data_IF_227992545635
#
_entry.id   IF_227992545635
#
_cell.length_a   1.000
_cell.length_b   1.000
_cell.length_c   1.000
_cell.angle_alpha   90.00
_cell.angle_beta   90.00
_cell.angle_gamma   90.00
#
_symmetry.space_group_name_H-M   'P 1'
#
loop_
_entity.id
_entity.type
_entity.pdbx_description
1 polymer ?
#
# COMPACT_ATOMS: atom_id res chain seq x y z
N UNK A 1 -9.19 -0.69 3.66
CA UNK A 1 -10.25 0.24 3.74
C UNK A 1 -10.79 1.33 4.34
N UNK A 2 -10.29 2.66 4.30
CA UNK A 2 -10.81 4.00 4.64
C UNK A 2 -12.84 4.02 5.12
N UNK A 3 -13.24 3.53 6.07
CA UNK A 3 -14.85 4.07 6.22
C UNK A 3 -14.50 5.54 6.47
N UNK A 4 -15.12 5.91 5.65
CA UNK A 4 -15.52 7.90 5.63
C UNK A 4 -17.17 7.55 6.33
N UNK A 5 -17.97 7.51 7.63
CA UNK A 5 -19.02 7.39 7.98
C UNK A 5 -18.94 8.90 7.96
N UNK A 6 -20.01 9.08 7.26
CA UNK A 6 -20.77 10.46 7.43
C UNK A 6 -20.84 11.56 6.33
N UNK A 7 -19.84 11.04 5.11
CA UNK A 7 -19.88 12.32 3.74
C UNK A 7 -20.46 11.34 2.69
N UNK A 8 -22.10 11.76 2.36
CA UNK A 8 -22.66 11.48 1.47
C UNK A 8 -22.23 11.21 -0.06
N UNK A 9 -22.29 10.73 -0.81
CA UNK A 9 -22.07 10.23 -2.06
C UNK A 9 -20.76 11.01 -3.16
N UNK A 10 -20.39 12.05 -2.51
CA UNK A 10 -19.67 13.04 -3.54
C UNK A 10 -18.27 12.34 -3.55
N UNK A 11 -18.01 11.28 -3.19
CA UNK A 11 -16.19 10.70 -3.24
C UNK A 11 -16.55 9.29 -4.12
N UNK A 12 -15.93 9.49 -5.14
CA UNK A 12 -15.85 8.49 -6.50
C UNK A 12 -14.56 7.73 -5.68
N UNK A 13 -14.66 6.27 -5.26
CA UNK A 13 -14.10 5.24 -4.53
C UNK A 13 -13.87 3.59 -5.31
N UNK A 14 -12.49 3.27 -5.49
CA UNK A 14 -12.28 2.23 -6.16
C UNK A 14 -11.13 1.68 -5.38
N UNK A 15 -11.59 0.21 -6.03
CA UNK A 15 -10.72 -0.48 -5.08
C UNK A 15 -9.83 -1.60 -6.69
N UNK A 16 -8.16 -1.70 -6.45
CA UNK A 16 -7.77 -2.67 -7.61
C UNK A 16 -6.78 -3.70 -7.32
N UNK A 17 -7.56 -4.75 -7.59
CA UNK A 17 -6.46 -6.23 -7.48
C UNK A 17 -6.58 -7.11 -8.21
N UNK A 18 -5.20 -8.03 -8.63
CA UNK A 18 -5.17 -8.82 -9.76
C UNK A 18 -5.95 -9.97 -9.17
N UNK A 19 -6.17 -10.50 -7.89
CA UNK A 19 -6.79 -11.94 -7.42
C UNK A 19 -7.98 -11.38 -7.82
N UNK A 20 -9.20 -12.29 -8.22
CA UNK A 20 -10.51 -12.26 -8.52
C UNK A 20 -11.18 -12.41 -7.39
N UNK A 21 -10.81 -13.22 -6.47
CA UNK A 21 -11.15 -13.92 -5.10
C UNK A 21 -11.57 -12.86 -4.15
N UNK A 22 -9.79 -11.80 -4.12
CA UNK A 22 -9.71 -10.73 -2.77
C UNK A 22 -10.75 -9.33 -3.68
N UNK A 23 -11.40 -9.05 -5.21
CA UNK A 23 -12.30 -8.48 -5.44
C UNK A 23 -13.65 -9.19 -5.26
N UNK A 24 -14.26 -10.09 -5.06
CA UNK A 24 -15.23 -10.73 -4.69
C UNK A 24 -15.34 -10.62 -3.44
N UNK A 25 -14.83 -10.48 -2.75
CA UNK A 25 -14.46 -10.88 -1.18
C UNK A 25 -15.44 -9.47 -0.81
N UNK A 26 -14.06 -8.64 -1.38
CA UNK A 26 -14.14 -6.90 -1.69
C UNK A 26 -15.77 -6.49 -1.63
N UNK A 27 -16.15 -7.20 -3.03
CA UNK A 27 -18.19 -6.45 -3.02
C UNK A 27 -18.66 -7.15 -2.02
N UNK A 28 -18.97 -8.02 -1.59
CA UNK A 28 -19.38 -8.97 -0.06
C UNK A 28 -19.38 -7.88 0.78
N UNK A 29 -18.39 -7.45 1.05
CA UNK A 29 -18.16 -6.95 2.51
C UNK A 29 -18.35 -5.58 1.91
N UNK A 30 -18.18 -4.92 1.22
CA UNK A 30 -18.89 -3.36 0.88
C UNK A 30 -20.44 -3.58 0.47
N UNK A 31 -21.11 -4.31 -0.19
CA UNK A 31 -22.43 -4.28 0.11
C UNK A 31 -22.96 -5.12 1.38
N UNK A 32 -22.45 -5.55 2.42
CA UNK A 32 -22.66 -5.77 3.71
C UNK A 32 -22.24 -4.76 4.59
N UNK A 33 -21.92 -3.74 3.90
CA UNK A 33 -21.08 -2.37 4.88
C UNK A 33 -22.15 -1.11 4.56
N UNK A 34 -22.77 -1.40 2.94
CA UNK A 34 -23.58 -0.65 2.78
C UNK A 34 -22.47 0.77 1.68
N UNK A 35 -20.99 0.15 1.32
CA UNK A 35 -19.97 1.05 0.85
C UNK A 35 -20.56 0.83 -0.24
N UNK A 36 -20.26 2.29 -0.84
CA UNK A 36 -20.16 3.02 -3.02
C UNK A 36 -18.76 2.58 -2.88
N UNK A 37 -18.39 1.32 -3.54
CA UNK A 37 -16.76 1.09 -4.01
C UNK A 37 -17.25 0.43 -4.88
N UNK A 38 -16.42 1.01 -6.24
CA UNK A 38 -16.16 0.27 -7.28
C UNK A 38 -14.83 -0.61 -7.50
N UNK A 39 -15.34 -2.11 -7.33
CA UNK A 39 -14.11 -2.79 -7.27
C UNK A 39 -13.52 -3.98 -8.78
N UNK A 40 -12.64 -3.40 -9.12
CA UNK A 40 -12.09 -3.54 -10.66
C UNK A 40 -10.85 -4.36 -10.19
N UNK A 41 -11.11 -6.24 -11.26
CA UNK A 41 -10.19 -6.75 -10.97
C UNK A 41 -9.17 -6.34 -12.42
N UNK A 42 -7.79 -5.88 -12.10
CA UNK A 42 -7.41 -5.93 -13.16
C UNK A 42 -5.79 -5.69 -12.16
N UNK A 43 -4.79 -6.08 -13.24
CA UNK A 43 -3.27 -5.99 -13.02
C UNK A 43 -2.71 -4.52 -13.50
N UNK A 44 -2.18 -4.08 -11.99
CA UNK A 44 -1.81 -2.64 -12.27
C UNK A 44 -0.64 -2.44 -13.23
N UNK A 45 0.22 -3.32 -13.08
CA UNK A 45 1.05 -3.24 -13.94
C UNK A 45 1.09 -3.32 -15.01
N UNK A 46 0.19 -4.27 -15.96
CA UNK A 46 0.10 -4.11 -17.18
C UNK A 46 -1.15 -3.59 -17.91
N UNK A 47 -2.02 -3.12 -17.37
CA UNK A 47 -3.16 -2.54 -17.51
C UNK A 47 -3.44 -0.84 -17.51
N UNK A 48 -3.77 -0.07 -17.77
CA UNK A 48 -4.38 1.15 -18.09
C UNK A 48 -5.37 1.55 -16.68
N UNK A 49 -5.02 2.44 -15.77
CA UNK A 49 -5.71 2.81 -14.45
C UNK A 49 -6.37 4.37 -15.33
N UNK A 50 -7.81 4.06 -15.31
CA UNK A 50 -8.70 5.08 -16.18
C UNK A 50 -8.46 6.38 -14.58
N UNK A 51 -8.92 7.33 -14.35
CA UNK A 51 -9.58 8.45 -13.76
C UNK A 51 -8.21 9.41 -13.19
N UNK A 52 -8.69 10.27 -12.19
CA UNK A 52 -7.71 11.05 -11.54
C UNK A 52 -8.24 11.19 -10.33
N UNK A 53 -7.41 11.26 -9.23
CA UNK A 53 -7.82 11.00 -8.00
C UNK A 53 -7.13 11.62 -6.79
N UNK A 54 -7.61 11.69 -5.70
CA UNK A 54 -6.87 13.00 -4.80
C UNK A 54 -6.08 12.37 -3.75
N UNK A 55 -6.51 11.27 -3.82
CA UNK A 55 -5.78 9.61 -2.47
C UNK A 55 -5.70 8.45 -3.51
N UNK A 56 -4.53 8.05 -3.33
CA UNK A 56 -4.25 7.02 -4.01
C UNK A 56 -3.17 6.01 -2.38
N UNK A 57 -3.97 5.21 -2.33
CA UNK A 57 -3.14 4.02 -1.26
C UNK A 57 -2.80 2.60 -1.94
N UNK A 58 -1.32 2.46 -1.54
CA UNK A 58 -0.92 1.24 -2.34
C UNK A 58 -0.30 0.60 -0.76
N UNK A 59 -1.27 0.08 -0.53
CA UNK A 59 -0.87 -0.76 1.22
C UNK A 59 -0.14 -2.26 0.80
N UNK A 60 1.06 -2.42 1.25
CA UNK A 60 1.77 -4.05 0.91
C UNK A 60 1.43 -4.59 -0.65
N UNK A 61 1.79 -3.24 -1.54
CA UNK A 61 1.75 -3.87 -2.98
C UNK A 61 3.12 -4.00 -3.83
N UNK A 62 4.02 -2.54 -3.35
CA UNK A 62 5.34 -2.65 -4.07
C UNK A 62 5.98 -3.90 -4.11
N UNK A 63 5.86 -4.32 -3.00
CA UNK A 63 7.32 -5.43 -2.79
C UNK A 63 6.20 -6.75 -3.63
N UNK A 64 5.06 -7.10 -4.06
CA UNK A 64 4.35 -7.97 -5.06
C UNK A 64 4.82 -7.81 -6.50
N UNK A 65 5.17 -6.45 -7.03
CA UNK A 65 5.66 -5.92 -8.32
C UNK A 65 6.86 -6.28 -9.03
N UNK A 66 6.57 -6.69 -10.57
CA UNK A 66 7.66 -7.03 -11.04
C UNK A 66 8.63 -5.69 -11.52
N UNK A 67 8.03 -4.80 -11.35
CA UNK A 67 8.35 -3.34 -11.69
C UNK A 67 8.02 -2.33 -10.96
N UNK A 68 8.39 -2.26 -9.55
CA UNK A 68 6.97 -1.41 -9.08
C UNK A 68 7.70 0.21 -9.01
N UNK A 69 8.76 0.37 -10.02
CA UNK A 69 9.27 2.08 -10.23
C UNK A 69 8.76 2.21 -11.01
N UNK A 70 7.87 1.49 -12.16
CA UNK A 70 7.62 2.06 -13.23
C UNK A 70 6.17 1.68 -13.27
N UNK A 71 5.97 1.29 -11.93
CA UNK A 71 3.92 1.10 -11.61
C UNK A 71 3.92 2.73 -10.91
N UNK A 72 4.92 3.39 -9.99
CA UNK A 72 4.51 4.43 -9.51
C UNK A 72 5.03 5.03 -10.27
N UNK A 73 5.61 5.61 -11.70
CA UNK A 73 6.01 6.30 -13.07
C UNK A 73 4.55 6.13 -13.38
N UNK A 74 3.31 5.15 -13.97
CA UNK A 74 2.47 5.27 -14.22
C UNK A 74 1.26 5.56 -13.60
N UNK A 75 1.33 5.14 -11.90
CA UNK A 75 0.11 5.96 -10.96
C UNK A 75 0.00 7.39 -10.86
N UNK A 76 1.55 7.67 -10.51
CA UNK A 76 1.56 9.59 -10.54
C UNK A 76 0.37 10.13 -11.59
N UNK A 77 0.11 9.75 -12.80
CA UNK A 77 -0.39 10.08 -14.16
C UNK A 77 -1.99 9.91 -13.64
N UNK A 78 -2.05 9.30 -12.50
CA UNK A 78 -3.57 9.30 -11.95
C UNK A 78 -3.92 10.02 -10.88
N UNK A 79 -2.71 10.67 -10.38
CA UNK A 79 -3.29 11.97 -9.13
C UNK A 79 -3.86 12.93 -10.10
N UNK A 80 -4.52 13.58 -8.98
CA UNK A 80 -5.07 15.07 -8.83
C UNK A 80 -3.60 16.08 -8.98
N UNK A 81 -4.00 16.86 -9.24
CA UNK A 81 -3.14 18.32 -8.83
C UNK A 81 -3.32 18.25 -7.16
N UNK A 82 -2.03 18.76 -6.67
CA UNK A 82 -2.30 18.33 -4.68
C UNK A 82 -2.72 16.74 -4.67
N UNK A 83 -2.79 15.65 -5.18
CA UNK A 83 -3.47 14.69 -4.83
C UNK A 83 -2.14 14.32 -3.78
N UNK A 84 -2.47 13.28 -3.27
CA UNK A 84 -1.70 12.50 -2.53
C UNK A 84 -1.71 10.96 -2.80
N UNK A 85 -0.38 10.69 -2.18
CA UNK A 85 -0.16 9.03 -2.41
C UNK A 85 0.25 8.67 -1.19
N UNK A 86 -0.52 7.65 -0.45
CA UNK A 86 0.13 6.48 1.06
C UNK A 86 0.44 5.54 0.36
N UNK A 87 1.85 4.98 0.40
CA UNK A 87 1.97 3.75 0.47
C UNK A 87 2.87 3.38 1.32
N UNK A 88 2.56 1.68 1.65
CA UNK A 88 3.25 0.65 2.77
C UNK A 88 4.17 -0.21 2.02
N UNK A 89 4.95 -0.78 2.83
CA UNK A 89 5.87 -1.81 2.72
C UNK A 89 6.72 -1.65 3.80
N UNK A 90 7.64 -3.65 3.51
CA UNK A 90 8.18 -4.02 4.21
C UNK A 90 9.60 -3.41 3.73
N UNK A 91 10.93 -3.19 5.27
CA UNK A 91 11.73 -2.36 5.33
C UNK A 91 12.29 -3.32 4.90
N UNK A 92 13.43 -3.43 3.25
CA UNK A 92 15.02 -3.88 3.22
C UNK A 92 15.73 -4.48 4.18
N UNK A 93 15.35 -4.54 5.59
CA UNK A 93 17.25 -5.08 6.01
C UNK A 93 17.08 -6.60 6.98
N UNK A 94 18.22 -6.61 7.61
CA UNK A 94 18.35 -8.39 7.97
C UNK A 94 17.57 -8.10 9.47
N UNK A 95 16.64 -7.67 10.68
CA UNK A 95 15.93 -7.02 11.22
C UNK A 95 14.21 -7.50 10.62
N UNK A 96 14.01 -7.25 9.60
CA UNK A 96 12.64 -7.46 8.62
C UNK A 96 12.76 -9.11 7.92
N UNK A 97 13.90 -9.22 7.92
CA UNK A 97 14.35 -10.57 7.19
C UNK A 97 13.88 -11.78 8.63
N UNK A 98 14.55 -11.47 9.74
CA UNK A 98 14.19 -12.49 11.08
C UNK A 98 12.79 -12.52 11.25
N UNK A 99 11.89 -10.87 11.45
CA UNK A 99 11.04 -11.13 11.64
C UNK A 99 9.77 -11.19 11.36
N UNK A 100 9.58 -10.26 9.90
CA UNK A 100 8.36 -10.44 9.31
C UNK A 100 8.35 -11.97 8.25
N UNK A 101 9.68 -12.40 7.56
CA UNK A 101 9.61 -13.85 7.45
C UNK A 101 10.10 -14.81 7.67
N UNK A 102 10.97 -15.22 9.03
CA UNK A 102 11.31 -16.11 9.23
C UNK A 102 10.27 -16.24 10.57
N UNK A 103 9.79 -15.46 11.51
CA UNK A 103 9.05 -15.51 12.66
C UNK A 103 7.36 -15.77 11.79
N UNK A 104 7.13 -14.58 11.57
CA UNK A 104 5.89 -14.39 10.81
C UNK A 104 5.37 -15.22 10.14
N UNK A 105 5.98 -16.17 8.80
CA UNK A 105 5.71 -17.49 8.24
C UNK A 105 5.94 -18.30 8.36
N UNK A 106 7.54 -18.57 9.34
CA UNK A 106 8.06 -19.94 9.51
C UNK A 106 7.71 -20.33 11.36
N UNK A 107 7.40 -19.66 11.86
CA UNK A 107 7.26 -19.80 13.31
C UNK A 107 5.45 -20.07 13.67
N UNK A 108 5.50 -18.64 13.54
CA UNK A 108 3.71 -18.16 13.94
C UNK A 108 3.10 -18.70 12.77
N UNK A 109 3.50 -18.83 11.82
CA UNK A 109 2.55 -19.01 10.47
C UNK A 109 0.90 -18.25 10.37
N UNK A 110 1.31 -16.90 10.92
CA UNK A 110 0.34 -15.98 10.78
C UNK A 110 0.87 -15.64 9.10
N UNK A 111 1.42 -16.01 8.63
CA UNK A 111 1.64 -15.54 6.92
C UNK A 111 1.72 -16.86 5.87
N UNK A 112 1.12 -17.46 4.82
CA UNK A 112 1.93 -18.45 4.41
C UNK A 112 3.40 -18.41 3.65
N UNK A 113 4.03 -18.99 3.85
CA UNK A 113 5.39 -19.66 3.71
C UNK A 113 5.42 -18.95 2.21
N UNK A 114 6.96 -18.18 2.03
CA UNK A 114 6.70 -17.95 0.09
C UNK A 114 6.08 -16.24 0.06
N UNK A 115 5.02 -15.69 1.60
CA UNK A 115 4.57 -14.56 0.33
C UNK A 115 5.68 -13.36 0.55
N UNK A 116 6.65 -13.61 1.70
CA UNK A 116 7.36 -12.31 1.10
C UNK A 116 8.93 -12.74 0.53
N UNK A 117 9.25 -12.12 -0.57
CA UNK A 117 10.54 -11.96 -1.35
C UNK A 117 11.49 -11.58 -0.86
N UNK A 118 12.63 -11.78 0.36
CA UNK A 118 13.15 -10.81 0.81
C UNK A 118 13.82 -9.65 -0.08
N UNK A 119 14.29 -10.11 -1.42
CA UNK A 119 15.10 -9.22 -2.66
C UNK A 119 13.87 -8.31 -2.91
N UNK A 120 12.57 -8.62 -2.79
CA UNK A 120 11.36 -7.62 -3.60
C UNK A 120 11.26 -6.77 -2.49
N UNK A 121 11.57 -6.65 -1.00
CA UNK A 121 11.74 -5.88 -0.08
C UNK A 121 12.08 -4.37 -0.35
N UNK A 122 11.53 -3.53 0.14
CA UNK A 122 11.95 -1.97 -0.72
C UNK A 122 12.62 -1.21 0.66
N UNK A 123 13.78 -0.61 0.47
CA UNK A 123 14.58 0.44 1.39
C UNK A 123 13.50 1.87 1.80
N UNK A 124 13.40 2.15 2.31
CA UNK A 124 13.12 3.68 2.14
C UNK A 124 13.42 4.84 1.78
N UNK A 125 14.92 4.79 1.49
CA UNK A 125 15.70 5.57 1.10
C UNK A 125 15.95 5.21 -0.76
N UNK A 126 15.73 4.10 -1.23
CA UNK A 126 15.19 3.71 -2.53
C UNK A 126 13.55 4.07 -3.04
N UNK A 127 12.75 4.23 -2.49
CA UNK A 127 11.57 5.08 -2.12
C UNK A 127 11.39 6.00 -2.54
N UNK A 128 12.26 6.49 -1.43
CA UNK A 128 12.45 8.18 -1.42
C UNK A 128 13.04 8.92 -2.92
N UNK A 129 13.99 7.99 -3.42
CA UNK A 129 14.63 8.38 -4.32
C UNK A 129 13.55 8.03 -6.03
N UNK A 130 13.30 6.93 -5.97
CA UNK A 130 12.26 6.67 -6.95
C UNK A 130 10.91 7.78 -6.90
N UNK A 131 10.44 7.91 -5.69
CA UNK A 131 9.30 9.19 -5.52
C UNK A 131 10.23 10.44 -5.93
N UNK A 132 11.09 10.76 -5.58
CA UNK A 132 11.49 12.53 -6.26
C UNK A 132 11.92 12.60 -7.52
N UNK A 133 12.47 11.56 -7.96
CA UNK A 133 12.59 11.27 -9.67
C UNK A 133 11.70 11.56 -10.29
N UNK A 134 10.34 11.09 -9.51
CA UNK A 134 9.27 10.99 -10.56
C UNK A 134 8.37 12.30 -10.15
N UNK A 135 8.84 13.76 -9.64
CA UNK A 135 8.26 14.87 -8.88
C UNK A 135 7.37 14.37 -8.09
N UNK A 136 7.23 13.06 -7.43
CA UNK A 136 6.64 12.77 -5.98
C UNK A 136 7.41 13.73 -5.05
N UNK A 137 6.78 14.47 -4.09
CA UNK A 137 7.00 15.38 -3.22
C UNK A 137 6.69 13.80 -1.50
N UNK A 138 8.20 13.48 -1.28
CA UNK A 138 8.13 12.34 -0.08
C UNK A 138 7.93 13.46 1.09
N UNK A 139 6.81 13.36 1.85
CA UNK A 139 6.51 13.85 3.37
C UNK A 139 6.99 13.71 4.12
N UNK A 140 6.81 12.56 5.00
CA UNK A 140 6.61 11.90 6.03
C UNK A 140 7.02 9.96 5.92
N UNK A 141 7.41 9.93 6.57
CA UNK A 141 7.80 8.14 7.06
C UNK A 141 7.41 7.97 8.34
N UNK A 142 6.62 6.83 8.65
CA UNK A 142 6.37 6.40 10.08
C UNK A 142 6.26 4.81 9.72
N UNK A 143 6.78 4.27 10.95
CA UNK A 143 6.43 2.37 11.18
C UNK A 143 5.01 1.81 11.74
N UNK A 144 4.81 0.95 11.50
CA UNK A 144 3.53 0.68 12.49
C UNK A 144 4.20 -0.51 13.02
N UNK A 145 3.92 -0.49 14.18
CA UNK A 145 4.38 -1.36 15.79
C UNK A 145 3.55 -2.14 16.55
N UNK A 146 3.19 -3.29 16.82
CA UNK A 146 2.03 -4.18 16.89
C UNK A 146 2.65 -4.22 18.99
N UNK A 147 1.44 -4.00 19.66
CA UNK A 147 2.02 -3.67 21.02
C UNK A 147 1.13 -5.58 21.30
N UNK A 148 1.80 -6.47 21.86
CA UNK A 148 1.08 -7.57 22.04
C UNK A 148 0.77 -7.93 23.24
N UNK A 149 0.86 -6.87 24.32
CA UNK A 149 0.29 -6.87 25.63
C UNK A 149 -1.20 -6.06 25.55
N UNK A 150 -0.87 -5.24 24.18
CA UNK A 150 -2.93 -4.56 23.99
C UNK A 150 -3.40 -4.98 22.94
N UNK A 151 -2.79 -5.58 22.23
CA UNK A 151 -3.19 -6.50 21.08
C UNK A 151 -3.23 -4.97 20.09
N UNK A 152 -2.70 -3.55 20.10
CA UNK A 152 -2.89 -2.55 19.30
C UNK A 152 -1.79 -2.29 18.50
N UNK A 153 -2.03 -1.94 17.10
CA UNK A 153 -1.03 -0.83 16.22
C UNK A 153 -0.96 0.02 16.47
N UNK A 154 0.20 0.71 16.36
CA UNK A 154 0.19 2.11 16.65
C UNK A 154 1.41 2.81 15.89
N UNK A 155 1.02 3.93 15.23
CA UNK A 155 2.30 5.06 14.24
C UNK A 155 3.03 4.83 15.44
N UNK A 156 4.06 4.48 14.55
CA UNK A 156 5.90 5.05 15.30
C UNK A 156 6.87 5.65 14.40
N UNK A 157 7.62 6.76 15.16
CA UNK A 157 8.85 6.76 14.31
C UNK A 157 9.92 5.74 14.18
N UNK A 158 10.03 4.81 14.61
CA UNK A 158 10.75 3.21 14.16
C UNK A 158 10.09 2.52 13.20
N UNK A 159 10.43 2.61 11.90
CA UNK A 159 10.01 1.78 10.83
C UNK A 159 11.44 0.83 10.09
N UNK A 160 12.01 0.06 11.24
CA UNK A 160 12.85 -0.54 10.69
C UNK A 160 12.31 -1.79 10.01
N UNK A 161 11.03 -2.11 10.93
CA UNK A 161 10.54 -3.54 10.03
C UNK A 161 9.15 -3.54 8.66
N UNK A 162 8.89 -2.50 9.04
CA UNK A 162 7.52 -2.08 7.91
C UNK A 162 7.52 -0.34 8.26
N UNK A 163 6.91 0.21 6.59
CA UNK A 163 7.02 1.63 6.70
C UNK A 163 5.92 1.93 5.95
N UNK A 164 5.19 3.29 6.46
CA UNK A 164 4.38 3.83 5.77
C UNK A 164 4.72 5.22 5.31
N UNK A 165 4.93 5.71 4.08
CA UNK A 165 5.31 7.41 3.83
C UNK A 165 4.09 8.04 2.63
N UNK A 166 4.51 9.25 2.80
CA UNK A 166 3.11 9.85 2.10
C UNK A 166 4.10 10.46 1.41
N UNK A 167 3.72 10.48 -0.08
CA UNK A 167 4.27 12.03 -1.32
C UNK A 167 3.02 12.26 -1.77
N UNK A 168 3.22 13.88 -2.55
CA UNK A 168 2.53 14.14 -3.28
C UNK A 168 2.99 15.15 -4.81
N UNK A 169 2.43 15.08 -5.59
CA UNK A 169 2.90 16.04 -6.65
C UNK A 169 3.46 17.27 -6.60
N UNK A 170 4.64 17.91 -6.84
CA UNK A 170 5.60 18.82 -6.64
C UNK A 170 4.93 19.96 -7.92
N UNK A 171 4.19 21.08 -7.55
CA UNK A 171 3.95 21.81 -8.39
C UNK A 171 4.97 22.45 -9.61
#
# INVERSE_FOLDING_TARGET
ICPSRGLGDVYKRQGIDFAPNNISAAKIHSKKNKLKINYIHKDVEKSKLDGKFDLILMFEVLEHLDDWKKTIKKIKKNLNKNGIIIISTINRNSLSKLFAISIAENILKWIPKGTHDYNKLIKPEELKKTLTQENLHFKNIRGLVFNPLNGEWKLSKNYMINYFCTANLIN
#
